data_IF_407257113961
#
_entry.id   IF_407257113961
#
_cell.length_a   1.000
_cell.length_b   1.000
_cell.length_c   1.000
_cell.angle_alpha   90.00
_cell.angle_beta   90.00
_cell.angle_gamma   90.00
#
_symmetry.space_group_name_H-M   'P 1'
#
loop_
_entity.id
_entity.type
_entity.pdbx_description
1 polymer ?
#
# COMPACT_ATOMS: atom_id res chain seq x y z
N UNK A 1 -43.46 -3.50 -50.72
CA UNK A 1 -43.22 -2.89 -49.63
C UNK A 1 -42.00 -3.89 -49.11
N UNK A 2 -40.76 -3.29 -48.75
CA UNK A 2 -40.28 -4.03 -47.81
C UNK A 2 -39.00 -3.32 -47.08
N UNK A 3 -39.86 -3.87 -45.92
CA UNK A 3 -39.40 -3.25 -44.53
C UNK A 3 -37.91 -4.27 -44.20
N UNK A 4 -37.12 -3.01 -44.39
CA UNK A 4 -35.72 -3.02 -43.45
C UNK A 4 -35.57 -3.41 -42.22
N UNK A 5 -35.42 -4.46 -41.41
CA UNK A 5 -34.81 -4.60 -39.97
C UNK A 5 -33.36 -4.22 -39.81
N UNK A 6 -33.76 -2.97 -39.12
CA UNK A 6 -32.11 -2.51 -38.59
C UNK A 6 -31.79 -3.35 -37.54
N UNK A 7 -30.79 -4.40 -37.53
CA UNK A 7 -29.87 -5.12 -36.33
C UNK A 7 -29.26 -3.97 -35.39
N UNK A 8 -29.42 -3.14 -34.48
CA UNK A 8 -28.18 -2.39 -33.83
C UNK A 8 -27.96 -3.77 -32.97
N UNK A 9 -26.16 -4.13 -33.03
CA UNK A 9 -25.90 -4.57 -32.36
C UNK A 9 -25.65 -3.65 -30.84
N UNK A 10 -25.97 -4.46 -29.82
CA UNK A 10 -24.96 -3.34 -28.57
C UNK A 10 -23.96 -3.96 -28.23
N UNK A 11 -22.63 -3.35 -28.69
CA UNK A 11 -21.97 -3.81 -28.20
C UNK A 11 -21.24 -3.59 -26.80
N UNK A 12 -21.20 -4.49 -25.54
CA UNK A 12 -21.04 -4.50 -24.13
C UNK A 12 -19.58 -4.02 -23.96
N UNK A 13 -18.96 -3.06 -24.17
CA UNK A 13 -17.90 -3.35 -23.81
C UNK A 13 -17.36 -3.69 -22.56
N UNK A 14 -16.59 -4.71 -21.87
CA UNK A 14 -16.37 -5.36 -20.78
C UNK A 14 -15.33 -4.22 -20.30
N UNK A 15 -15.69 -3.76 -19.27
CA UNK A 15 -14.46 -2.86 -18.34
C UNK A 15 -13.18 -3.79 -18.66
N UNK A 16 -11.88 -3.01 -19.23
CA UNK A 16 -10.34 -3.55 -19.44
C UNK A 16 -10.44 -3.45 -17.97
N UNK A 17 -9.88 -4.36 -17.20
CA UNK A 17 -9.25 -4.16 -15.60
C UNK A 17 -8.22 -3.85 -16.10
N UNK A 18 -7.69 -2.59 -15.46
CA UNK A 18 -6.37 -2.18 -15.97
C UNK A 18 -5.02 -2.85 -15.10
N UNK A 19 -3.89 -3.38 -15.42
CA UNK A 19 -2.59 -3.51 -14.78
C UNK A 19 -2.89 -2.69 -13.48
N UNK A 20 -2.02 -3.20 -12.11
CA UNK A 20 -1.75 -2.05 -11.20
C UNK A 20 -0.62 -1.31 -11.83
N UNK A 21 -0.71 0.33 -11.24
CA UNK A 21 0.32 1.24 -11.54
C UNK A 21 1.22 1.52 -10.49
N UNK A 22 2.83 1.15 -10.91
CA UNK A 22 3.44 1.62 -10.03
C UNK A 22 3.48 2.99 -10.03
N UNK A 23 3.86 4.03 -9.02
CA UNK A 23 3.36 5.14 -8.51
C UNK A 23 5.37 5.90 -8.55
N UNK A 24 5.43 6.66 -9.96
CA UNK A 24 6.91 7.34 -10.03
C UNK A 24 7.50 8.09 -8.82
N UNK A 25 8.86 8.07 -8.58
CA UNK A 25 9.42 9.35 -8.06
C UNK A 25 8.42 10.82 -8.75
N UNK A 26 8.18 11.53 -7.64
CA UNK A 26 7.49 12.57 -8.03
C UNK A 26 6.09 12.62 -8.36
N UNK A 27 5.31 12.00 -8.72
CA UNK A 27 3.98 11.60 -8.66
C UNK A 27 3.41 12.47 -7.21
N UNK A 28 1.64 12.65 -7.56
CA UNK A 28 1.55 13.52 -6.26
C UNK A 28 0.83 12.86 -5.50
N UNK A 29 0.17 11.81 -6.01
CA UNK A 29 -0.36 10.46 -4.91
C UNK A 29 0.00 10.11 -4.65
N UNK A 30 1.78 9.62 -4.79
CA UNK A 30 2.48 8.74 -4.26
C UNK A 30 3.34 9.75 -3.04
N UNK A 31 3.29 11.22 -3.15
CA UNK A 31 2.98 12.00 -1.62
C UNK A 31 2.23 12.33 -0.78
N UNK A 32 0.83 11.93 -1.35
CA UNK A 32 -0.39 12.06 -0.63
C UNK A 32 -0.06 10.45 0.14
N UNK A 33 0.20 9.39 -1.02
CA UNK A 33 -0.31 7.95 -0.10
C UNK A 33 0.70 7.97 1.10
N UNK A 34 2.18 8.54 1.09
CA UNK A 34 3.16 8.65 2.30
C UNK A 34 3.09 8.90 3.59
N UNK A 35 2.90 10.66 2.62
CA UNK A 35 1.96 11.20 4.05
C UNK A 35 1.50 11.14 5.00
N UNK A 36 0.42 10.35 3.91
CA UNK A 36 -0.66 9.94 4.55
C UNK A 36 -0.53 8.66 5.95
N UNK A 37 0.48 8.03 5.34
CA UNK A 37 1.25 6.77 6.13
C UNK A 37 2.32 6.92 7.19
N UNK A 38 2.77 8.13 7.20
CA UNK A 38 3.94 8.76 7.99
C UNK A 38 3.42 8.92 9.38
N UNK A 39 2.53 9.86 9.90
CA UNK A 39 1.95 10.13 11.05
C UNK A 39 1.73 8.52 11.72
N UNK A 40 1.31 7.28 11.53
CA UNK A 40 1.25 6.25 12.06
C UNK A 40 2.28 5.83 12.13
N UNK A 41 3.41 6.00 11.12
CA UNK A 41 4.50 4.94 11.84
C UNK A 41 5.57 5.95 12.42
N UNK A 42 5.29 6.62 12.32
CA UNK A 42 6.40 7.73 13.65
C UNK A 42 5.84 7.94 14.62
N UNK A 43 4.28 7.65 14.83
CA UNK A 43 3.91 7.12 16.25
C UNK A 43 4.66 5.76 16.64
N UNK A 44 4.80 4.88 15.71
CA UNK A 44 5.18 3.44 16.35
C UNK A 44 6.93 3.79 15.79
N UNK A 45 7.50 4.21 15.42
CA UNK A 45 9.06 4.17 14.99
C UNK A 45 9.48 5.46 16.07
N UNK A 46 8.89 6.64 16.42
CA UNK A 46 9.38 7.82 16.50
C UNK A 46 9.70 8.71 14.88
N UNK A 47 9.33 9.96 14.90
CA UNK A 47 9.52 10.90 14.57
C UNK A 47 11.05 11.47 14.76
N UNK A 48 11.33 12.46 13.55
CA UNK A 48 11.32 12.17 12.22
C UNK A 48 11.18 10.47 11.47
N UNK A 49 10.54 10.77 10.36
CA UNK A 49 10.74 9.26 9.08
C UNK A 49 10.54 9.80 7.97
N UNK A 50 11.76 9.17 7.48
CA UNK A 50 11.30 9.47 5.90
C UNK A 50 11.35 7.87 5.03
N UNK A 51 10.98 7.91 4.57
CA UNK A 51 10.55 6.42 3.53
C UNK A 51 11.59 6.34 2.16
N UNK A 52 11.86 5.32 2.52
CA UNK A 52 12.87 3.97 1.10
C UNK A 52 11.81 3.40 0.51
N UNK A 53 11.43 3.84 -0.54
CA UNK A 53 9.96 3.07 -1.67
C UNK A 53 10.58 2.13 -2.39
N UNK A 54 10.38 0.52 -1.48
CA UNK A 54 10.81 -0.54 -2.33
C UNK A 54 9.75 -0.50 -3.27
N UNK A 55 8.25 -0.82 -3.43
CA UNK A 55 7.20 -0.37 -4.30
C UNK A 55 6.10 0.09 -3.44
N UNK A 56 5.61 1.07 -4.65
CA UNK A 56 4.17 1.56 -4.07
C UNK A 56 3.18 1.44 -5.72
N UNK A 57 2.35 0.88 -5.46
CA UNK A 57 1.19 0.37 -6.33
C UNK A 57 -0.36 0.89 -6.70
N UNK A 58 -0.89 1.48 -7.19
CA UNK A 58 -2.36 1.42 -7.56
C UNK A 58 -3.16 1.02 -8.59
N UNK A 59 -4.24 0.14 -8.06
CA UNK A 59 -5.03 0.10 -8.94
C UNK A 59 -6.78 0.25 -8.28
N UNK A 60 -7.19 1.25 -8.84
CA UNK A 60 -8.70 1.80 -8.72
C UNK A 60 -8.49 2.78 -7.59
N UNK A 61 -8.86 2.75 -6.83
CA UNK A 61 -9.35 3.20 -5.84
C UNK A 61 -8.95 2.52 -4.30
N UNK A 62 -7.40 1.31 -4.74
CA UNK A 62 -6.90 0.55 -3.65
C UNK A 62 -5.12 0.81 -3.64
N UNK A 63 -4.65 0.70 -3.27
CA UNK A 63 -3.34 0.74 -2.64
C UNK A 63 -2.39 0.35 -2.11
N UNK A 64 -1.19 -0.32 -2.35
CA UNK A 64 -0.31 -1.69 -1.57
C UNK A 64 1.27 -0.44 -2.02
N UNK A 65 1.38 -0.19 -0.32
CA UNK A 65 3.11 0.17 -0.29
C UNK A 65 4.18 -0.89 0.21
N UNK A 66 5.70 -1.51 -0.18
CA UNK A 66 6.30 -1.47 0.51
C UNK A 66 7.68 -0.69 0.54
N UNK A 67 7.51 0.06 1.75
CA UNK A 67 8.79 1.20 2.36
C UNK A 67 9.68 0.55 3.25
N UNK A 68 10.74 1.04 3.34
CA UNK A 68 11.83 1.13 4.42
C UNK A 68 11.73 2.58 5.79
N UNK A 69 11.20 2.59 6.59
CA UNK A 69 11.65 3.72 7.28
C UNK A 69 13.20 3.84 7.23
N UNK A 70 13.71 5.33 7.51
CA UNK A 70 14.89 5.84 8.13
C UNK A 70 14.52 6.92 8.59
N UNK A 71 15.68 7.17 9.79
CA UNK A 71 15.79 9.08 9.77
C UNK A 71 16.24 9.68 8.63
N UNK A 72 16.46 11.13 9.01
CA UNK A 72 16.71 12.33 7.89
C UNK A 72 18.21 12.00 6.99
N UNK A 73 18.48 12.17 6.00
CA UNK A 73 19.79 11.77 5.72
C UNK A 73 20.38 10.38 5.94
N UNK A 74 19.38 9.65 5.45
CA UNK A 74 19.45 8.02 5.79
C UNK A 74 20.04 7.48 6.81
N UNK A 75 20.02 8.16 7.78
CA UNK A 75 20.82 7.37 9.22
C UNK A 75 19.41 6.44 9.88
N UNK A 76 20.31 4.98 10.23
CA UNK A 76 19.07 4.00 10.51
C UNK A 76 17.97 4.17 12.05
N UNK A 77 17.17 3.58 11.92
CA UNK A 77 16.30 3.53 13.05
C UNK A 77 16.76 2.54 14.16
N UNK A 78 17.16 2.59 15.10
CA UNK A 78 17.38 1.65 16.20
C UNK A 78 15.88 1.32 16.62
N UNK A 79 15.61 -0.21 16.14
CA UNK A 79 14.62 -1.16 16.53
C UNK A 79 14.39 -0.91 18.44
N UNK A 80 15.42 -0.91 19.04
CA UNK A 80 15.02 -1.24 20.74
C UNK A 80 15.06 -0.02 21.14
N UNK A 81 14.70 1.46 20.95
CA UNK A 81 14.53 2.59 20.79
C UNK A 81 13.19 2.68 20.70
N UNK A 82 12.54 2.59 19.90
CA UNK A 82 10.89 2.80 18.98
C UNK A 82 10.35 2.64 20.35
N UNK A 83 9.49 3.56 20.29
CA UNK A 83 7.77 3.51 20.90
C UNK A 83 7.29 2.24 21.08
N UNK A 84 7.33 1.51 19.47
CA UNK A 84 6.18 0.67 19.64
C UNK A 84 7.32 -0.58 20.29
N UNK A 85 8.43 -0.76 20.65
CA UNK A 85 9.33 -1.74 20.81
C UNK A 85 9.09 -1.61 22.82
N UNK A 86 8.80 -0.66 23.14
CA UNK A 86 8.93 0.30 24.61
C UNK A 86 7.92 -0.25 24.91
N UNK A 87 6.62 0.48 24.38
CA UNK A 87 5.36 0.43 24.58
C UNK A 87 4.86 -1.22 24.53
N UNK A 88 5.13 -2.05 23.40
CA UNK A 88 4.65 -3.38 23.74
C UNK A 88 5.25 -4.46 23.99
N UNK A 89 6.38 -3.92 24.41
CA UNK A 89 7.37 -4.96 24.95
C UNK A 89 7.80 -6.41 23.81
N UNK A 90 7.86 -5.81 22.67
CA UNK A 90 7.62 -6.50 21.72
C UNK A 90 9.22 -7.46 21.38
N UNK A 91 9.71 -8.64 21.78
CA UNK A 91 11.20 -9.17 21.07
C UNK A 91 11.63 -9.00 19.71
N UNK A 92 13.39 -8.47 19.83
CA UNK A 92 13.57 -7.81 18.43
C UNK A 92 13.40 -8.69 17.43
N UNK A 93 14.04 -9.76 18.21
CA UNK A 93 14.23 -11.17 16.86
C UNK A 93 12.36 -11.64 16.32
N UNK A 94 12.00 -11.21 16.36
CA UNK A 94 10.07 -11.55 15.97
C UNK A 94 10.39 -9.90 15.22
N UNK A 95 10.83 -9.05 14.92
CA UNK A 95 11.04 -7.87 14.13
C UNK A 95 12.13 -7.72 12.93
N UNK A 96 11.65 -7.95 11.37
CA UNK A 96 12.57 -7.68 10.82
C UNK A 96 12.76 -5.99 10.50
N UNK A 97 13.38 -5.25 11.02
CA UNK A 97 13.67 -4.25 11.22
C UNK A 97 12.36 -3.05 10.77
N UNK A 98 12.83 -1.85 10.37
CA UNK A 98 11.80 -0.94 9.57
C UNK A 98 11.41 -1.02 8.45
N UNK A 99 10.92 -2.28 8.11
CA UNK A 99 10.11 -2.50 6.37
C UNK A 99 8.71 -1.93 7.25
N UNK A 100 7.45 -1.62 6.16
CA UNK A 100 6.96 -1.22 6.19
C UNK A 100 6.07 -1.72 4.82
N UNK A 101 4.87 -2.42 5.72
CA UNK A 101 4.19 -2.97 4.22
C UNK A 101 2.30 -2.38 4.77
N UNK A 102 1.97 -1.46 3.41
CA UNK A 102 0.80 -0.97 3.85
C UNK A 102 -0.46 -1.33 2.69
N UNK A 103 -1.84 -1.25 3.10
CA UNK A 103 -2.77 -1.63 2.07
C UNK A 103 -3.68 0.05 2.78
N UNK A 104 -4.17 0.75 1.43
CA UNK A 104 -5.04 2.15 1.65
C UNK A 104 -5.78 1.77 0.70
N UNK A 105 -7.10 2.70 0.87
CA UNK A 105 -8.11 2.73 0.22
C UNK A 105 -8.75 4.31 0.01
N UNK A 106 -9.18 4.55 -1.33
CA UNK A 106 -9.70 6.12 -1.53
C UNK A 106 -11.00 6.09 -1.12
N UNK A 107 -11.31 6.87 -0.13
CA UNK A 107 -12.52 7.08 0.37
C UNK A 107 -13.39 8.46 -0.78
N UNK A 108 -14.48 8.87 -0.78
CA UNK A 108 -14.69 10.09 -1.21
C UNK A 108 -14.16 11.07 -1.27
N UNK A 109 -13.19 11.75 0.50
CA UNK A 109 -12.54 12.69 0.52
C UNK A 109 -11.19 12.33 0.36
N UNK A 110 -10.83 10.97 0.99
CA UNK A 110 -9.18 11.24 0.72
C UNK A 110 -8.32 9.53 0.63
N UNK A 111 -7.31 9.43 -0.01
CA UNK A 111 -6.62 8.18 1.17
C UNK A 111 -6.57 8.02 2.21
N UNK A 112 -7.11 6.73 2.71
CA UNK A 112 -6.63 6.15 4.00
C UNK A 112 -5.70 5.05 4.36
N UNK A 113 -5.44 4.88 5.26
CA UNK A 113 -4.53 3.46 5.43
C UNK A 113 -5.46 2.70 6.24
N UNK A 114 -5.52 1.20 5.32
CA UNK A 114 -6.50 0.17 6.17
C UNK A 114 -5.87 -0.60 6.67
N UNK A 115 -4.73 -0.43 6.58
CA UNK A 115 -4.04 -1.63 7.98
C UNK A 115 -2.55 -1.69 7.25
N UNK A 116 -1.39 -1.45 8.38
CA UNK A 116 0.02 -1.57 8.04
C UNK A 116 1.09 -2.54 9.10
N UNK A 117 1.65 -2.81 8.73
CA UNK A 117 2.81 -3.85 9.35
C UNK A 117 3.95 -3.57 9.56
N UNK A 118 4.73 -3.35 10.62
CA UNK A 118 6.03 -2.66 11.03
C UNK A 118 6.77 -4.19 10.86
N UNK A 119 8.33 -3.97 10.49
CA UNK A 119 8.92 -5.78 10.74
C UNK A 119 8.27 -6.99 10.49
N UNK A 120 7.03 -6.63 9.43
CA UNK A 120 6.89 -8.37 9.09
C UNK A 120 7.66 -9.41 9.11
N UNK A 121 7.59 -10.62 9.87
CA UNK A 121 8.69 -11.80 9.57
C UNK A 121 8.44 -13.04 8.57
N UNK A 122 6.61 -13.12 8.21
CA UNK A 122 5.67 -13.12 7.38
C UNK A 122 5.28 -12.37 6.25
N UNK A 123 4.17 -13.95 5.71
CA UNK A 123 3.43 -13.14 4.74
C UNK A 123 2.06 -12.52 5.13
N UNK A 124 2.12 -11.60 6.04
CA UNK A 124 0.80 -11.38 6.90
C UNK A 124 -0.11 -11.11 6.15
N UNK A 125 -0.46 -10.88 4.94
CA UNK A 125 -0.97 -10.27 4.15
C UNK A 125 -1.66 -11.25 2.64
N UNK A 126 -1.03 -12.63 3.25
CA UNK A 126 -1.21 -13.70 2.23
C UNK A 126 -2.72 -13.88 2.99
N UNK A 127 -3.25 -13.97 1.43
CA UNK A 127 -5.21 -14.16 0.73
C UNK A 127 -5.85 -12.85 1.60
N UNK A 128 -5.01 -11.81 2.03
CA UNK A 128 -5.82 -10.40 2.28
C UNK A 128 -6.55 -9.77 0.98
N UNK A 129 -8.24 -9.82 1.72
CA UNK A 129 -9.12 -8.88 1.01
C UNK A 129 -8.33 -9.57 -1.04
N UNK A 130 -8.59 -10.62 -1.03
CA UNK A 130 -8.13 -10.78 -2.58
C UNK A 130 -9.05 -10.07 -3.31
N UNK A 131 -10.60 -9.86 -2.65
CA UNK A 131 -11.75 -9.46 -3.78
C UNK A 131 -11.34 -7.85 -3.93
N UNK A 132 -10.65 -7.11 -3.56
CA UNK A 132 -10.47 -5.79 -3.28
C UNK A 132 -8.91 -5.43 -3.55
N UNK A 133 -7.75 -6.57 -3.15
CA UNK A 133 -6.54 -6.29 -3.31
C UNK A 133 -5.80 -6.98 -4.18
N UNK A 134 -6.70 -8.31 -4.58
CA UNK A 134 -5.69 -9.18 -5.56
C UNK A 134 -4.98 -8.59 -6.61
N UNK A 135 -5.42 -7.71 -7.78
CA UNK A 135 -4.78 -7.29 -8.62
C UNK A 135 -2.89 -6.89 -7.80
N UNK A 136 -3.21 -6.08 -6.94
CA UNK A 136 -1.80 -5.71 -6.34
C UNK A 136 -0.83 -7.17 -5.02
N UNK A 137 -1.54 -7.81 -5.27
CA UNK A 137 -0.86 -9.11 -4.85
C UNK A 137 -0.75 -10.39 -5.52
N UNK A 138 -1.03 -10.06 -6.62
CA UNK A 138 -1.27 -11.41 -8.05
C UNK A 138 0.45 -12.32 -8.03
N UNK A 139 1.28 -11.30 -7.75
CA UNK A 139 2.78 -12.15 -6.89
C UNK A 139 2.43 -13.03 -6.42
N UNK A 140 1.71 -12.83 -5.43
CA UNK A 140 1.67 -13.30 -4.45
C UNK A 140 0.80 -14.91 -3.79
N UNK A 141 0.01 -15.00 -4.77
CA UNK A 141 -0.96 -15.94 -4.90
C UNK A 141 -2.22 -15.12 -4.10
N UNK A 142 -2.98 -14.08 -4.83
CA UNK A 142 -4.24 -14.10 -5.02
C UNK A 142 -4.36 -14.06 -6.25
#
# INVERSE_FOLDING_TARGET
>A
MRSFLVFVAIICALPASADPVDLPRGAALRGELLDTLRPLVEYDLGAPVQFVVTSLQVDGDRAFARVTAQRPMGAPIDMNTTPMVQRDGLPLDTIDGPRIEAFFHQTVARWEVVEYVIGATNVWWWGYDCKHYGALLSEWGC
#
